data_IF_773354982938
#
_entry.id   IF_773354982938
#
_cell.length_a   1.000
_cell.length_b   1.000
_cell.length_c   1.000
_cell.angle_alpha   90.00
_cell.angle_beta   90.00
_cell.angle_gamma   90.00
#
_symmetry.space_group_name_H-M   'P 1'
#
loop_
_entity.id
_entity.type
_entity.pdbx_description
1 polymer ?
#
# COMPACT_ATOMS: atom_id res chain seq x y z
N UNK A 1 -0.70 -6.76 28.03
CA UNK A 1 -1.03 -7.54 26.71
C UNK A 1 -1.45 -6.84 25.16
N UNK A 2 -0.35 -6.67 24.59
CA UNK A 2 -1.02 -5.90 23.46
C UNK A 2 -1.76 -7.26 22.16
N UNK A 3 -2.93 -6.47 22.31
CA UNK A 3 -3.98 -6.98 20.80
C UNK A 3 -3.16 -7.16 19.98
N UNK A 4 -2.95 -7.49 19.37
CA UNK A 4 -2.02 -8.39 17.91
C UNK A 4 -3.11 -8.43 17.57
N UNK A 5 -3.98 -7.20 16.35
CA UNK A 5 -4.88 -7.87 15.67
C UNK A 5 -4.29 -8.54 14.08
N UNK A 6 -5.38 -10.03 14.66
CA UNK A 6 -5.18 -10.75 13.80
C UNK A 6 -5.14 -10.32 11.96
N UNK A 7 -4.18 -10.17 11.58
CA UNK A 7 -4.01 -9.58 10.14
C UNK A 7 -3.14 -8.80 9.89
N UNK A 8 -2.08 -8.01 10.93
CA UNK A 8 -1.31 -6.70 11.11
C UNK A 8 -0.74 -6.88 9.93
N UNK A 9 0.07 -8.03 9.42
CA UNK A 9 1.11 -8.38 8.52
C UNK A 9 0.35 -7.98 7.16
N UNK A 10 -0.72 -8.83 7.27
CA UNK A 10 -1.43 -8.07 5.82
C UNK A 10 -1.52 -6.52 5.50
N UNK A 11 -1.91 -5.86 6.53
CA UNK A 11 -2.24 -4.94 6.12
C UNK A 11 -1.03 -3.63 6.02
N UNK A 12 -0.03 -4.26 6.84
CA UNK A 12 1.37 -3.51 7.02
C UNK A 12 2.14 -4.12 4.98
N UNK A 13 2.08 -5.44 4.60
CA UNK A 13 2.24 -5.58 3.35
C UNK A 13 1.84 -5.14 2.48
N UNK A 14 0.09 -4.64 2.37
CA UNK A 14 -0.97 -3.51 1.89
C UNK A 14 -0.17 -2.03 1.43
N UNK A 15 -0.15 -2.06 3.11
CA UNK A 15 0.83 -0.79 2.69
C UNK A 15 2.02 -0.30 2.26
N UNK A 16 2.94 -1.32 2.51
CA UNK A 16 4.26 -1.14 1.76
C UNK A 16 4.24 -1.49 0.06
N UNK A 17 3.25 -2.24 -0.01
CA UNK A 17 2.14 -2.73 -1.63
C UNK A 17 1.54 -1.04 -2.10
N UNK A 18 1.24 -0.43 -1.62
CA UNK A 18 0.62 1.02 -2.00
C UNK A 18 1.54 2.01 -2.20
N UNK A 19 2.87 1.83 -1.27
CA UNK A 19 3.50 2.82 -1.36
C UNK A 19 4.72 2.19 -2.77
N UNK A 20 4.95 1.53 -2.91
CA UNK A 20 5.59 0.69 -4.19
C UNK A 20 4.76 0.72 -5.55
N UNK A 21 3.66 1.00 -5.34
CA UNK A 21 2.91 1.49 -6.28
C UNK A 21 2.80 2.67 -7.00
N UNK A 22 2.70 3.47 -5.75
CA UNK A 22 2.74 4.97 -5.72
C UNK A 22 4.59 5.15 -6.19
N UNK A 23 5.45 5.11 -5.99
CA UNK A 23 6.90 5.11 -6.28
C UNK A 23 7.07 4.81 -7.93
N UNK A 24 6.15 3.22 -8.23
CA UNK A 24 6.29 3.14 -9.54
C UNK A 24 5.46 4.30 -10.61
N UNK A 25 4.73 4.78 -9.92
CA UNK A 25 4.00 5.54 -10.70
C UNK A 25 4.81 7.00 -11.17
N UNK A 26 5.49 7.52 -9.96
CA UNK A 26 6.24 8.60 -10.13
C UNK A 26 7.53 8.39 -11.08
N UNK A 27 8.00 6.95 -10.75
CA UNK A 27 9.48 6.66 -11.70
C UNK A 27 9.12 6.66 -13.10
N UNK A 28 7.33 6.29 -13.68
CA UNK A 28 6.80 6.74 -14.70
C UNK A 28 6.53 7.61 -15.41
N UNK A 29 6.01 8.58 -14.72
CA UNK A 29 6.28 9.90 -14.48
C UNK A 29 7.42 10.66 -15.18
N UNK A 30 8.28 10.25 -14.18
CA UNK A 30 9.79 11.08 -14.60
C UNK A 30 9.86 10.69 -15.96
N UNK A 31 10.41 8.87 -16.23
CA UNK A 31 10.71 8.96 -17.57
C UNK A 31 9.75 9.29 -18.65
N UNK A 32 8.60 9.83 -18.78
CA UNK A 32 7.69 9.93 -19.57
C UNK A 32 7.53 11.91 -19.74
N UNK A 33 8.97 12.04 -18.53
CA UNK A 33 9.05 13.85 -19.01
C UNK A 33 7.73 14.39 -17.93
N UNK A 34 6.61 13.58 -17.62
CA UNK A 34 5.46 14.18 -17.12
C UNK A 34 5.69 14.47 -15.50
N UNK A 35 6.49 14.51 -14.91
CA UNK A 35 7.26 14.87 -13.25
C UNK A 35 7.55 16.00 -13.90
N UNK A 36 7.01 17.17 -12.96
CA UNK A 36 7.62 18.68 -13.23
C UNK A 36 6.35 19.09 -12.90
N UNK A 37 6.67 20.65 -12.13
CA UNK A 37 6.00 22.02 -11.46
C UNK A 37 4.71 21.85 -12.99
N UNK A 38 5.11 21.81 -13.73
CA UNK A 38 4.81 22.52 -15.14
C UNK A 38 3.75 20.98 -15.77
N UNK A 39 3.85 20.51 -15.17
CA UNK A 39 2.87 18.96 -15.46
C UNK A 39 1.67 18.96 -16.04
N UNK A 40 1.41 18.63 -17.03
CA UNK A 40 -0.34 18.54 -17.49
C UNK A 40 -0.63 17.44 -16.86
N UNK A 41 -0.36 16.85 -15.87
CA UNK A 41 -1.20 16.19 -15.38
C UNK A 41 -1.53 16.91 -13.53
N UNK A 42 -2.82 17.00 -13.25
CA UNK A 42 -3.40 17.86 -12.78
C UNK A 42 -2.91 17.55 -11.22
N UNK A 43 -3.02 18.72 -10.35
CA UNK A 43 -3.44 18.07 -8.78
C UNK A 43 -2.02 17.26 -8.71
N UNK A 44 -0.62 16.80 -9.28
CA UNK A 44 0.32 15.89 -8.90
C UNK A 44 0.94 16.44 -7.63
N UNK A 45 1.21 17.80 -6.70
CA UNK A 45 1.76 18.30 -5.77
C UNK A 45 0.47 18.03 -4.76
N UNK A 46 -0.90 17.45 -4.69
CA UNK A 46 -1.51 17.39 -3.28
C UNK A 46 -1.95 15.76 -3.48
N UNK A 47 -1.76 14.80 -4.77
CA UNK A 47 -1.70 13.43 -4.87
C UNK A 47 -0.42 13.33 -4.06
N UNK A 48 0.66 13.85 -4.21
CA UNK A 48 1.91 13.69 -3.53
C UNK A 48 1.74 13.57 -1.94
N UNK A 49 1.27 14.67 -1.82
CA UNK A 49 1.26 15.26 -0.20
C UNK A 49 0.00 14.32 0.25
N UNK A 50 -1.10 13.88 -0.36
CA UNK A 50 -2.06 12.65 0.22
C UNK A 50 -0.94 11.54 0.34
N UNK A 51 -0.51 11.31 -0.20
CA UNK A 51 0.63 9.74 0.03
C UNK A 51 1.88 10.17 0.94
N UNK A 52 2.17 10.93 1.35
CA UNK A 52 2.95 11.52 2.74
C UNK A 52 2.37 11.23 4.24
N UNK A 53 0.06 11.73 3.92
CA UNK A 53 -0.22 11.55 5.17
C UNK A 53 -0.70 10.17 5.06
N UNK A 54 -0.23 9.49 4.22
CA UNK A 54 -1.10 7.85 4.51
C UNK A 54 0.24 7.03 4.84
N UNK A 55 1.65 7.27 4.91
CA UNK A 55 2.32 6.74 5.06
C UNK A 55 2.49 7.09 6.78
N UNK A 56 1.67 8.66 7.26
CA UNK A 56 2.20 8.83 8.55
C UNK A 56 1.21 8.61 9.34
N UNK A 57 -0.32 8.47 8.60
CA UNK A 57 -1.55 7.71 9.13
C UNK A 57 -1.40 6.12 8.90
N UNK A 58 -0.68 5.40 8.37
CA UNK A 58 -0.07 3.74 8.68
C UNK A 58 0.90 3.72 9.95
N UNK A 59 1.86 4.71 9.65
CA UNK A 59 2.89 4.56 11.27
C UNK A 59 1.91 5.14 12.30
N UNK A 60 1.03 5.76 12.45
CA UNK A 60 0.01 5.64 13.48
C UNK A 60 -0.46 4.99 14.39
N UNK A 61 -0.70 3.69 13.65
CA UNK A 61 -1.21 2.41 13.71
C UNK A 61 -0.25 1.46 13.99
N UNK A 62 0.84 1.61 14.05
CA UNK A 62 2.66 0.81 14.25
C UNK A 62 2.59 -0.03 12.95
N UNK A 63 2.08 0.32 11.62
CA UNK A 63 2.17 0.05 10.38
C UNK A 63 3.91 0.45 9.24
N UNK A 64 4.43 0.34 8.69
CA UNK A 64 5.27 0.84 7.81
C UNK A 64 6.92 1.25 8.64
N UNK A 65 6.99 0.39 9.69
CA UNK A 65 8.21 0.54 10.39
C UNK A 65 9.46 -0.12 10.48
N UNK A 66 9.64 -1.44 9.92
CA UNK A 66 11.08 -2.68 10.39
C UNK A 66 11.28 -3.27 8.72
N UNK A 67 10.79 -2.49 7.52
CA UNK A 67 10.93 -3.58 6.42
C UNK A 67 12.64 -3.71 6.05
N UNK A 68 12.85 -4.01 5.30
CA UNK A 68 14.75 -4.64 5.20
C UNK A 68 14.70 -3.29 3.64
N UNK A 69 16.21 -2.11 3.89
CA UNK A 69 16.57 -1.88 2.64
C UNK A 69 16.90 -2.94 1.40
N UNK A 70 16.12 -2.30 0.35
CA UNK A 70 16.07 -2.56 -1.03
C UNK A 70 16.96 -2.04 -1.86
N UNK A 71 17.50 -3.22 -3.03
CA UNK A 71 18.27 -2.47 -4.83
C UNK A 71 16.70 -1.77 -4.94
N UNK A 72 17.29 -0.36 -5.18
CA UNK A 72 16.63 0.34 -6.08
C UNK A 72 16.95 0.26 -7.43
N UNK A 73 16.51 0.03 -8.41
CA UNK A 73 16.92 -0.48 -9.95
C UNK A 73 17.91 -1.55 -9.86
N UNK A 74 18.49 -1.50 -11.34
CA UNK A 74 19.87 -2.28 -11.56
C UNK A 74 20.96 -2.41 -10.70
N UNK A 75 21.52 -3.41 -10.31
CA UNK A 75 22.60 -3.91 -9.49
C UNK A 75 23.51 -2.64 -9.85
N UNK A 76 23.95 -2.39 -10.75
CA UNK A 76 24.90 -1.38 -11.58
C UNK A 76 25.27 -0.16 -10.66
N UNK A 77 24.00 0.24 -10.13
CA UNK A 77 23.49 1.71 -10.20
C UNK A 77 23.57 1.80 -8.62
N UNK A 78 23.94 0.79 -7.98
CA UNK A 78 24.51 0.92 -6.62
C UNK A 78 23.52 1.73 -5.76
N UNK A 79 22.44 1.64 -5.97
CA UNK A 79 20.93 2.68 -5.21
C UNK A 79 20.27 1.44 -4.78
N UNK A 80 19.77 2.60 -3.25
CA UNK A 80 19.06 1.19 -2.53
C UNK A 80 17.64 2.13 -2.05
N UNK A 81 16.13 1.63 -1.18
CA UNK A 81 15.68 2.06 -0.58
C UNK A 81 14.82 1.28 0.51
N UNK A 82 14.13 2.17 1.40
CA UNK A 82 13.65 1.56 1.82
C UNK A 82 11.97 1.48 1.74
N UNK A 83 11.16 0.64 1.62
CA UNK A 83 9.77 0.40 1.44
C UNK A 83 9.13 1.28 2.38
N UNK A 84 9.00 0.97 3.61
CA UNK A 84 8.28 1.71 4.41
C UNK A 84 8.77 3.16 4.34
N UNK A 85 9.50 3.62 4.35
CA UNK A 85 10.03 4.86 4.31
C UNK A 85 10.15 5.73 2.74
N UNK A 86 8.77 5.39 2.26
CA UNK A 86 8.42 5.70 0.51
C UNK A 86 8.16 7.24 0.64
N UNK A 87 7.45 7.31 1.82
CA UNK A 87 7.31 9.39 1.82
C UNK A 87 9.21 10.08 1.50
N UNK A 88 9.83 9.53 1.89
CA UNK A 88 11.33 10.29 1.94
C UNK A 88 11.60 10.49 0.60
N UNK A 89 11.41 9.13 -0.21
CA UNK A 89 11.04 9.30 -1.68
C UNK A 89 10.84 10.54 -2.56
N UNK A 90 8.83 10.38 -2.04
CA UNK A 90 8.09 11.16 -2.34
C UNK A 90 8.67 12.82 -2.49
N UNK A 91 8.83 13.06 -0.78
CA UNK A 91 10.02 14.69 -0.52
C UNK A 91 11.28 14.72 -1.66
N UNK A 92 12.38 13.84 -1.90
CA UNK A 92 12.96 14.04 -2.72
C UNK A 92 12.68 13.87 -4.21
N UNK A 93 11.74 13.53 -4.50
CA UNK A 93 11.02 13.64 -6.07
C UNK A 93 10.58 15.11 -5.81
N UNK A 94 9.77 15.62 -4.84
CA UNK A 94 9.17 16.62 -5.28
C UNK A 94 10.38 18.10 -5.33
N UNK A 95 11.31 17.70 -4.56
CA UNK A 95 12.46 18.58 -4.75
C UNK A 95 13.36 18.71 -6.00
N UNK A 96 13.04 17.24 -6.14
CA UNK A 96 14.15 16.82 -7.94
C UNK A 96 13.32 17.83 -8.89
N UNK A 97 12.08 17.89 -8.80
CA UNK A 97 11.21 18.47 -9.98
C UNK A 97 10.65 19.61 -9.25
N UNK A 98 10.89 20.24 -8.54
CA UNK A 98 10.63 21.69 -8.27
C UNK A 98 9.37 21.62 -8.10
N UNK A 99 8.51 20.45 -7.45
CA UNK A 99 6.91 20.34 -7.26
C UNK A 99 6.55 20.95 -5.78
N UNK A 100 5.80 21.79 -5.27
CA UNK A 100 5.50 22.56 -4.13
C UNK A 100 4.09 21.58 -3.64
N UNK A 101 4.42 20.93 -2.64
CA UNK A 101 3.50 19.67 -2.41
C UNK A 101 2.28 20.94 -1.23
N UNK A 102 1.28 20.57 -1.94
CA UNK A 102 -0.05 21.56 -1.05
C UNK A 102 -0.96 20.61 -0.61
N UNK A 103 -1.85 20.94 0.44
CA UNK A 103 -3.50 20.62 -0.10
C UNK A 103 -4.09 19.43 1.66
N UNK A 104 -2.66 19.27 2.04
CA UNK A 104 -2.85 18.57 3.33
C UNK A 104 -2.82 19.61 4.73
N UNK A 105 -3.44 19.18 5.56
CA UNK A 105 -3.44 19.94 7.18
C UNK A 105 -2.05 19.65 7.64
N UNK A 106 -0.77 20.05 8.12
CA UNK A 106 0.04 19.98 8.52
C UNK A 106 0.89 19.73 8.12
N UNK A 107 1.05 19.60 6.42
CA UNK A 107 2.39 19.24 5.67
C UNK A 107 3.15 19.57 5.79
N UNK A 108 3.76 21.10 6.06
CA UNK A 108 5.11 21.44 6.55
C UNK A 108 5.91 20.57 7.51
N UNK A 109 5.34 20.17 8.48
CA UNK A 109 6.00 19.39 9.47
C UNK A 109 6.26 17.81 8.98
N UNK A 110 5.09 17.41 8.34
CA UNK A 110 5.59 15.75 6.86
C UNK A 110 6.95 15.95 6.64
N UNK A 111 6.71 17.30 5.91
CA UNK A 111 8.02 17.60 4.66
C UNK A 111 9.66 17.57 5.71
N UNK A 112 9.34 18.55 7.04
CA UNK A 112 10.64 18.41 7.62
C UNK A 112 11.09 17.36 8.56
N UNK A 113 9.94 16.36 8.70
CA UNK A 113 10.46 15.37 9.62
C UNK A 113 10.88 14.07 8.42
N UNK A 114 10.68 14.14 6.89
CA UNK A 114 11.14 13.40 5.53
C UNK A 114 12.49 13.81 5.73
N UNK A 115 13.50 12.41 5.70
CA UNK A 115 14.35 12.46 4.87
C UNK A 115 15.13 12.78 3.30
N UNK A 116 15.04 13.52 3.35
CA UNK A 116 15.38 13.53 1.40
C UNK A 116 16.51 13.57 1.04
N UNK A 117 17.65 13.00 1.14
CA UNK A 117 18.87 12.40 1.24
C UNK A 117 18.81 10.90 0.84
N UNK A 118 18.21 10.68 0.14
CA UNK A 118 17.49 9.00 -0.33
C UNK A 118 17.98 9.28 -1.57
N UNK A 119 17.96 7.69 -2.00
CA UNK A 119 18.36 7.39 -3.32
C UNK A 119 17.11 7.62 -4.07
N UNK A 120 17.31 7.90 -5.52
CA UNK A 120 16.26 7.98 -6.41
C UNK A 120 16.98 7.39 -7.68
N UNK A 121 15.80 6.27 -8.30
CA UNK A 121 15.72 5.66 -9.55
C UNK A 121 17.14 6.84 -10.58
N UNK A 122 17.78 5.85 -11.25
CA UNK A 122 18.62 6.51 -12.31
C UNK A 122 18.04 6.68 -13.41
N UNK A 123 17.50 7.67 -14.08
CA UNK A 123 16.45 7.63 -15.56
C UNK A 123 16.95 7.04 -16.22
N UNK A 124 18.60 7.31 -16.97
CA UNK A 124 19.07 6.18 -17.88
C UNK A 124 18.61 4.77 -17.76
N UNK A 125 18.74 4.44 -16.32
CA UNK A 125 18.98 2.98 -16.68
C UNK A 125 17.47 2.65 -16.25
N UNK A 126 16.10 3.62 -15.99
CA UNK A 126 14.83 3.50 -15.89
C UNK A 126 14.41 3.43 -17.05
N UNK A 127 14.91 3.61 -18.18
CA UNK A 127 14.22 3.87 -19.22
C UNK A 127 13.45 3.18 -20.12
N UNK A 128 14.08 1.69 -19.55
CA UNK A 128 12.39 0.66 -20.25
C UNK A 128 11.31 0.97 -19.80
N UNK A 129 10.65 0.66 -20.92
CA UNK A 129 8.77 0.73 -20.49
C UNK A 129 8.61 -0.41 -19.65
N UNK A 130 9.14 -1.50 -19.18
CA UNK A 130 8.98 -2.55 -18.21
C UNK A 130 10.13 -2.18 -16.91
N UNK A 131 10.45 -1.25 -16.85
CA UNK A 131 11.16 -0.51 -15.71
C UNK A 131 10.25 -0.63 -14.29
N UNK A 132 10.77 -1.57 -13.52
CA UNK A 132 10.04 -1.25 -12.29
C UNK A 132 10.86 -0.88 -11.02
N UNK A 133 11.50 -0.04 -10.77
CA UNK A 133 12.92 0.22 -9.85
C UNK A 133 12.26 -0.01 -8.63
N UNK A 134 11.27 0.28 -7.97
CA UNK A 134 10.56 0.21 -6.97
C UNK A 134 9.59 -1.51 -6.78
N UNK A 135 9.79 -2.40 -7.47
CA UNK A 135 9.68 -3.38 -7.67
C UNK A 135 8.32 -4.02 -7.21
N UNK A 136 7.09 -3.05 -7.91
CA UNK A 136 5.72 -3.00 -7.62
C UNK A 136 5.36 -4.44 -8.03
N UNK A 137 5.82 -4.99 -9.21
CA UNK A 137 5.22 -5.85 -9.98
C UNK A 137 5.75 -7.49 -8.92
N UNK A 138 6.62 -7.45 -8.54
CA UNK A 138 7.49 -8.69 -7.84
C UNK A 138 6.77 -8.21 -6.36
N UNK A 139 6.74 -6.87 -5.86
CA UNK A 139 5.65 -7.25 -4.50
C UNK A 139 4.40 -7.45 -4.52
N UNK A 140 3.77 -7.46 -5.66
CA UNK A 140 1.91 -7.70 -5.93
C UNK A 140 2.36 -8.77 -5.80
N UNK A 141 3.17 -9.68 -7.01
CA UNK A 141 3.07 -11.28 -7.13
C UNK A 141 3.41 -12.17 -5.53
N UNK A 142 4.76 -11.55 -4.46
CA UNK A 142 4.41 -11.66 -3.42
C UNK A 142 3.58 -11.75 -2.37
N UNK A 143 2.72 -10.30 -2.78
CA UNK A 143 1.49 -10.40 -1.48
C UNK A 143 0.51 -11.40 -2.24
N UNK A 144 0.41 -11.51 -3.43
CA UNK A 144 -0.87 -12.54 -3.52
C UNK A 144 -0.37 -14.27 -2.95
N UNK A 145 0.87 -14.31 -3.23
CA UNK A 145 1.39 -15.78 -2.89
C UNK A 145 1.11 -15.66 -1.43
N UNK A 146 1.46 -14.65 -0.64
CA UNK A 146 1.31 -14.77 0.62
C UNK A 146 -0.16 -14.63 1.63
N UNK A 147 -0.76 -13.80 0.35
CA UNK A 147 -2.47 -13.64 1.04
C UNK A 147 -3.40 -13.82 0.41
N UNK A 148 -3.10 -14.24 -0.64
CA UNK A 148 -4.45 -14.65 -1.92
C UNK A 148 -5.10 -16.13 -0.79
N UNK A 149 -5.67 -16.20 -0.08
CA UNK A 149 -6.41 -16.90 0.34
C UNK A 149 -6.05 -18.60 0.54
N UNK A 150 -7.55 -19.75 0.74
CA UNK A 150 -6.68 -21.07 0.90
C UNK A 150 -6.62 -21.40 -0.90
N UNK A 151 -6.99 -20.75 -1.92
CA UNK A 151 -6.50 -20.83 -3.19
C UNK A 151 -4.95 -20.26 -3.57
N UNK A 152 -4.14 -19.66 -2.76
CA UNK A 152 -3.04 -19.52 -2.86
C UNK A 152 -2.05 -20.83 -2.21
N UNK A 153 -2.76 -21.56 -1.01
CA UNK A 153 -2.27 -22.64 0.03
C UNK A 153 -2.47 -23.82 -1.39
N UNK A 154 -3.53 -24.08 -1.62
CA UNK A 154 -4.06 -25.42 -2.70
C UNK A 154 -3.50 -24.87 -4.05
N UNK A 155 -2.60 -23.97 -5.14
CA UNK A 155 -2.20 -23.73 -5.69
C UNK A 155 -0.71 -23.30 -5.84
N UNK A 156 -0.55 -24.32 -5.05
CA UNK A 156 1.15 -24.91 -4.87
C UNK A 156 1.13 -25.79 -6.70
N UNK A 157 -0.16 -26.32 -7.09
CA UNK A 157 -0.77 -26.53 -8.41
C UNK A 157 -0.71 -25.57 -8.94
N UNK A 158 0.15 -25.27 -9.97
CA UNK A 158 -0.46 -24.22 -11.79
C UNK A 158 -1.53 -23.76 -11.73
N UNK A 159 -1.98 -22.80 -11.16
CA UNK A 159 -2.78 -21.71 -11.84
C UNK A 159 -2.20 -20.26 -11.11
N UNK A 160 -2.59 -19.44 -12.13
CA UNK A 160 -1.63 -18.36 -11.85
C UNK A 160 -2.51 -16.58 -11.23
N UNK A 161 -3.60 -16.97 -10.96
CA UNK A 161 -4.51 -15.92 -9.86
C UNK A 161 -5.06 -16.70 -8.85
N UNK A 162 -4.56 -16.19 -7.42
CA UNK A 162 -4.70 -16.32 -6.26
C UNK A 162 -5.27 -14.90 -6.03
N UNK A 163 -6.72 -15.14 -5.91
CA UNK A 163 -7.36 -13.91 -5.94
C UNK A 163 -7.99 -12.90 -4.69
N UNK A 164 -7.21 -11.77 -4.60
CA UNK A 164 -7.13 -10.94 -3.42
C UNK A 164 -8.29 -10.59 -3.35
N UNK A 165 -8.95 -10.40 -1.93
CA UNK A 165 -10.42 -10.66 -1.73
C UNK A 165 -11.57 -11.48 -2.36
N UNK A 166 -12.70 -10.20 -2.59
CA UNK A 166 -13.83 -11.47 -2.92
C UNK A 166 -15.22 -11.92 -1.70
N UNK A 167 -15.95 -12.47 -2.40
CA UNK A 167 -16.88 -12.92 -1.88
C UNK A 167 -17.16 -14.23 -0.76
N UNK A 168 -15.91 -14.87 -0.36
CA UNK A 168 -15.45 -15.77 0.25
C UNK A 168 -14.90 -15.29 1.50
N UNK A 169 -15.02 -13.89 1.96
CA UNK A 169 -14.41 -12.79 2.90
C UNK A 169 -15.60 -12.22 3.40
N UNK A 170 -16.94 -12.05 2.87
CA UNK A 170 -18.07 -11.44 3.08
C UNK A 170 -18.92 -12.21 4.11
N UNK A 171 -18.53 -11.86 5.25
CA UNK A 171 -19.12 -12.07 6.30
C UNK A 171 -20.66 -12.37 6.47
N UNK A 172 -21.30 -11.40 5.62
CA UNK A 172 -22.91 -12.02 5.80
C UNK A 172 -22.61 -12.64 4.82
N UNK A 173 -22.58 -13.04 3.79
CA UNK A 173 -23.04 -14.73 3.20
C UNK A 173 -22.18 -16.00 3.99
N UNK A 174 -21.55 -16.15 5.32
CA UNK A 174 -21.28 -17.17 5.57
C UNK A 174 -22.35 -17.66 6.66
N UNK A 175 -22.46 -18.75 6.98
CA UNK A 175 -22.50 -19.48 7.56
C UNK A 175 -22.48 -18.89 9.55
N UNK A 176 -23.57 -19.23 10.19
CA UNK A 176 -23.11 -18.76 11.65
C UNK A 176 -22.34 -19.16 12.41
N UNK A 177 -21.98 -20.73 11.74
CA UNK A 177 -20.86 -21.76 12.23
C UNK A 177 -19.55 -20.77 12.30
N UNK A 178 -19.74 -20.73 10.51
CA UNK A 178 -18.53 -20.16 10.05
C UNK A 178 -17.97 -18.98 10.85
N UNK A 179 -19.12 -17.85 10.87
CA UNK A 179 -18.64 -16.92 11.33
C UNK A 179 -18.06 -16.92 12.96
N UNK A 180 -18.41 -17.76 13.78
CA UNK A 180 -18.47 -18.38 15.37
C UNK A 180 -17.23 -18.88 15.63
N UNK A 181 -16.22 -19.09 14.60
CA UNK A 181 -15.21 -20.38 14.58
C UNK A 181 -13.82 -19.03 13.95
N UNK A 182 -14.39 -17.87 13.46
CA UNK A 182 -13.72 -16.80 13.03
C UNK A 182 -13.59 -15.88 13.90
N UNK A 183 -14.61 -15.57 14.69
CA UNK A 183 -14.91 -14.45 15.82
C UNK A 183 -13.80 -14.84 16.94
N UNK A 184 -13.21 -13.37 17.24
CA UNK A 184 -12.34 -13.49 18.85
C UNK A 184 -13.20 -13.89 19.95
N UNK A 185 -14.41 -13.87 20.35
CA UNK A 185 -14.83 -14.41 21.33
C UNK A 185 -16.05 -15.50 20.84
N UNK A 186 -15.53 -16.42 19.65
CA UNK A 186 -16.76 -17.53 19.03
C UNK A 186 -17.72 -17.01 19.04
N UNK A 187 -18.57 -15.79 19.40
CA UNK A 187 -20.24 -15.49 19.28
C UNK A 187 -20.22 -14.83 18.05
N UNK A 188 -21.11 -15.52 17.09
CA UNK A 188 -21.91 -14.98 15.83
C UNK A 188 -21.82 -12.96 16.08
N UNK A 189 -20.69 -12.65 15.35
CA UNK A 189 -20.36 -10.98 15.26
C UNK A 189 -22.00 -10.59 14.45
N UNK A 190 -22.63 -11.49 14.09
CA UNK A 190 -24.47 -11.02 12.94
C UNK A 190 -25.20 -11.84 13.21
N UNK A 191 -25.62 -11.46 13.60
CA UNK A 191 -27.53 -12.14 14.30
C UNK A 191 -28.28 -11.93 13.27
N UNK A 192 -29.87 -12.14 13.24
CA UNK A 192 -30.12 -12.58 12.45
C UNK A 192 -31.19 -10.94 11.25
N UNK A 193 -31.26 -10.57 12.88
CA UNK A 193 -31.88 -8.98 12.67
C UNK A 193 -30.73 -8.06 12.13
N UNK A 194 -29.61 -8.01 12.11
CA UNK A 194 -28.28 -7.54 11.99
C UNK A 194 -28.50 -7.75 10.12
N UNK A 195 -28.52 -8.94 9.92
CA UNK A 195 -28.68 -9.71 8.40
C UNK A 195 -29.71 -9.22 7.71
N UNK A 196 -30.51 -9.41 8.39
CA UNK A 196 -31.68 -8.59 7.83
C UNK A 196 -31.39 -7.36 7.36
N UNK A 197 -31.72 -6.28 8.14
CA UNK A 197 -30.63 -4.83 8.05
C UNK A 197 -30.29 -4.61 7.11
N UNK A 198 -28.98 -5.01 7.25
CA UNK A 198 -27.77 -5.22 6.40
C UNK A 198 -28.76 -5.38 4.69
N UNK A 199 -29.26 -6.47 4.42
CA UNK A 199 -30.23 -6.57 3.18
C UNK A 199 -31.15 -5.40 2.59
N UNK A 200 -31.69 -4.74 3.51
CA UNK A 200 -32.57 -3.62 3.30
C UNK A 200 -31.66 -2.61 3.13
N UNK A 201 -30.03 -2.70 3.48
CA UNK A 201 -29.05 -1.59 2.82
C UNK A 201 -29.17 -0.23 4.28
N UNK A 202 -29.60 -1.12 5.55
CA UNK A 202 -28.78 -0.44 6.81
C UNK A 202 -27.25 -0.31 6.93
N UNK A 203 -26.69 -0.18 7.23
CA UNK A 203 -25.33 0.16 8.52
C UNK A 203 -25.32 -0.17 9.60
N UNK A 204 -24.28 -0.74 9.70
CA UNK A 204 -24.02 -1.29 11.00
C UNK A 204 -23.05 -0.15 12.02
N UNK A 205 -23.75 0.36 12.71
CA UNK A 205 -22.83 1.18 13.72
C UNK A 205 -22.23 -0.08 14.68
N UNK A 206 -20.28 0.23 15.17
CA UNK A 206 -19.81 -0.12 16.11
C UNK A 206 -20.26 0.37 17.59
N UNK A 207 -21.06 -0.38 18.33
CA UNK A 207 -21.05 -0.01 19.78
C UNK A 207 -19.84 0.07 20.46
#
# INVERSE_FOLDING_TARGET
MLYRVDGADLIDATYQLIGRLFMSMLALLERKKLLSKDSEIKNLDVVMAIFLEVAQGARCYGFLEDSATEALGPAKDKKTWQPDYFDNNIVAYARKYDIELTGIHGLEKLIEDADEDVDLPVPASNADDKADPFGFVKGLKAYKKEHGGITAFLAQTKKPNSVIGGDHLDISSWTSAKRKSKAFNKKDPLGKEELAALKEGAVLSLA
#
